data_IF_552880553115
#
_entry.id   IF_552880553115
#
_cell.length_a   1.000
_cell.length_b   1.000
_cell.length_c   1.000
_cell.angle_alpha   90.00
_cell.angle_beta   90.00
_cell.angle_gamma   90.00
#
_symmetry.space_group_name_H-M   'P 1'
#
loop_
_entity.id
_entity.type
_entity.pdbx_description
1 polymer ?
#
# COMPACT_ATOMS: atom_id res chain seq x y z
N UNK A 1 11.71 -6.78 5.03
CA UNK A 1 12.21 -5.59 5.27
C UNK A 1 11.30 -4.19 4.33
N UNK A 2 10.49 -3.60 4.89
CA UNK A 2 8.58 -3.25 4.38
C UNK A 2 9.70 -1.50 3.74
N UNK A 3 10.55 -1.61 2.99
CA UNK A 3 10.87 -0.15 2.32
C UNK A 3 10.47 0.37 1.50
N UNK A 4 8.85 -0.49 1.53
CA UNK A 4 8.29 -0.04 0.02
C UNK A 4 7.87 1.67 -0.45
N UNK A 5 7.43 2.77 1.01
CA UNK A 5 7.21 3.78 1.21
C UNK A 5 8.79 5.08 1.70
N UNK A 6 9.41 4.10 2.27
CA UNK A 6 10.45 5.03 2.31
C UNK A 6 11.57 5.66 1.43
N UNK A 7 11.68 4.82 -0.09
CA UNK A 7 12.11 5.40 -0.79
C UNK A 7 11.70 6.57 -1.97
N UNK A 8 10.09 6.97 -1.27
CA UNK A 8 9.42 7.91 -2.44
C UNK A 8 9.21 9.52 -1.03
N UNK A 9 10.38 10.16 -1.58
CA UNK A 9 10.64 11.37 -0.63
C UNK A 9 9.96 12.54 -0.69
N UNK A 10 9.03 12.69 -1.44
CA UNK A 10 7.65 13.58 -1.15
C UNK A 10 6.22 13.32 -1.13
N UNK A 11 5.78 13.53 0.16
CA UNK A 11 4.49 12.99 0.45
C UNK A 11 3.38 13.41 -0.02
N UNK A 12 3.83 15.10 -0.67
CA UNK A 12 2.70 15.94 -1.44
C UNK A 12 2.58 15.08 -2.68
N UNK A 13 3.93 14.56 -3.42
CA UNK A 13 3.82 14.13 -4.65
C UNK A 13 2.51 13.00 -4.70
N UNK A 14 2.98 12.08 -2.99
CA UNK A 14 2.32 10.77 -3.63
C UNK A 14 0.85 10.67 -3.19
N UNK A 15 0.20 12.00 -2.39
CA UNK A 15 -1.30 12.45 -2.33
C UNK A 15 -1.98 12.29 -3.42
N UNK A 16 -1.62 12.47 -4.38
CA UNK A 16 -2.55 12.57 -5.63
C UNK A 16 -2.40 11.16 -6.29
N UNK A 17 -1.71 10.66 -6.19
CA UNK A 17 -1.07 9.33 -6.65
C UNK A 17 -1.82 7.84 -5.85
N UNK A 18 -1.92 8.10 -4.41
CA UNK A 18 -2.58 7.20 -3.22
C UNK A 18 -3.92 7.37 -3.61
N UNK A 19 -4.70 8.54 -4.28
CA UNK A 19 -6.08 9.02 -4.20
C UNK A 19 -6.82 8.52 -5.73
N UNK A 20 -5.82 8.24 -6.57
CA UNK A 20 -5.87 7.78 -7.69
C UNK A 20 -5.72 5.95 -7.85
N UNK A 21 -5.65 5.41 -6.60
CA UNK A 21 -5.77 3.74 -6.38
C UNK A 21 -7.06 3.02 -5.82
N UNK A 22 -7.31 2.53 -6.44
CA UNK A 22 -8.87 1.80 -6.51
C UNK A 22 -8.98 1.42 -4.92
N UNK A 23 -10.26 1.74 -3.97
CA UNK A 23 -9.90 1.81 -3.02
C UNK A 23 -9.36 1.10 -1.76
N UNK A 24 -9.47 -0.85 -2.26
CA UNK A 24 -8.86 -1.51 -1.69
C UNK A 24 -7.56 -1.65 -1.28
N UNK A 25 -6.84 -0.87 -2.58
CA UNK A 25 -5.61 -1.45 -2.17
C UNK A 25 -5.30 0.20 -1.28
N UNK A 26 -5.66 1.06 -1.82
CA UNK A 26 -5.47 2.47 -0.79
C UNK A 26 -5.79 1.85 0.59
N UNK A 27 -6.80 1.30 1.23
CA UNK A 27 -6.96 1.28 2.34
C UNK A 27 -6.10 -0.59 3.20
N UNK A 28 -5.82 -0.78 2.02
CA UNK A 28 -4.15 -1.38 2.52
C UNK A 28 -3.18 -0.80 2.59
N UNK A 29 -2.58 0.12 1.77
CA UNK A 29 -1.99 0.36 1.83
C UNK A 29 -1.49 1.44 3.38
N UNK A 30 -2.76 2.10 3.63
CA UNK A 30 -3.07 3.11 4.81
C UNK A 30 -2.98 1.57 5.90
N UNK A 31 -3.59 0.70 6.19
CA UNK A 31 -3.46 -0.71 7.55
C UNK A 31 -1.93 -0.58 7.24
N UNK A 32 -0.82 -0.73 6.39
CA UNK A 32 0.16 -1.36 6.37
C UNK A 32 1.33 0.21 6.79
N UNK A 33 1.15 1.43 6.28
CA UNK A 33 2.27 2.23 6.25
C UNK A 33 1.86 3.17 7.28
N UNK A 34 0.21 3.71 7.84
CA UNK A 34 0.59 4.78 8.40
C UNK A 34 -0.22 3.84 10.18
N UNK A 35 -1.22 2.68 9.68
CA UNK A 35 -1.23 2.19 11.49
C UNK A 35 -0.44 1.20 11.47
N UNK A 36 1.03 0.85 10.81
CA UNK A 36 1.75 -0.21 10.87
C UNK A 36 1.54 -1.55 11.10
N UNK A 37 -0.18 -2.17 10.60
CA UNK A 37 -0.24 -3.07 10.69
C UNK A 37 0.76 -3.99 9.77
N UNK A 38 0.90 -5.25 10.53
CA UNK A 38 0.86 -6.70 9.59
C UNK A 38 0.40 -6.80 8.22
N UNK A 39 0.75 -7.36 7.18
CA UNK A 39 0.00 -8.46 6.53
C UNK A 39 -0.76 -9.48 6.94
N UNK A 40 -0.69 -10.28 8.00
CA UNK A 40 -1.37 -10.50 8.67
C UNK A 40 -2.81 -10.24 9.65
N UNK A 41 -2.22 -9.15 10.17
CA UNK A 41 -3.40 -8.21 10.82
C UNK A 41 -4.22 -7.69 10.03
N UNK A 42 -3.55 -7.12 8.66
CA UNK A 42 -4.11 -6.84 7.47
C UNK A 42 -5.64 -7.22 7.18
N UNK A 43 -5.01 -9.20 6.94
CA UNK A 43 -5.91 -10.35 6.19
C UNK A 43 -6.66 -10.06 6.93
N UNK A 44 -6.85 -10.43 8.44
CA UNK A 44 -7.53 -10.59 9.48
C UNK A 44 -8.82 -9.28 8.85
N UNK A 45 -8.21 -8.15 9.24
CA UNK A 45 -9.14 -6.82 9.24
C UNK A 45 -10.33 -6.60 8.19
N UNK A 46 -9.47 -6.59 6.97
CA UNK A 46 -10.09 -7.06 5.46
C UNK A 46 -10.70 -8.61 5.20
N UNK A 47 -10.41 -9.18 5.68
CA UNK A 47 -11.07 -10.69 5.29
C UNK A 47 -10.94 -11.21 4.27
N UNK A 48 -9.58 -11.25 3.85
CA UNK A 48 -8.73 -12.12 3.08
C UNK A 48 -7.47 -12.63 3.10
N UNK A 49 -7.10 -13.55 2.44
CA UNK A 49 -5.75 -14.04 2.62
C UNK A 49 -4.65 -13.02 2.92
N UNK A 50 -3.17 -13.33 3.83
CA UNK A 50 -2.37 -12.84 4.20
C UNK A 50 -1.40 -12.65 2.46
N UNK A 51 -1.84 -13.47 1.62
CA UNK A 51 -0.90 -13.65 0.36
C UNK A 51 -1.80 -12.98 -0.20
N UNK A 52 -3.80 -12.73 -0.32
CA UNK A 52 -3.90 -11.46 -1.33
C UNK A 52 -3.55 -9.67 -0.83
N UNK A 53 -3.12 -10.22 0.58
CA UNK A 53 -2.84 -8.53 0.72
C UNK A 53 -1.41 -8.51 0.33
N UNK A 54 -0.58 -9.51 0.45
CA UNK A 54 0.92 -9.37 -0.10
C UNK A 54 0.55 -8.93 -2.13
N UNK A 55 -0.09 -9.95 -2.43
CA UNK A 55 -0.41 -9.24 -4.03
C UNK A 55 -0.91 -7.48 -3.97
N UNK A 56 -1.98 -7.18 -3.27
CA UNK A 56 -2.72 -5.94 -3.41
C UNK A 56 -0.94 -4.98 -3.17
N UNK A 57 -0.76 -5.23 -2.11
CA UNK A 57 0.31 -4.19 -1.86
C UNK A 57 1.79 -4.30 -2.94
N UNK A 58 2.01 -5.44 -3.08
CA UNK A 58 3.38 -5.16 -4.90
C UNK A 58 2.52 -4.25 -5.32
N UNK A 59 1.65 -4.59 -6.22
CA UNK A 59 0.74 -4.42 -6.85
C UNK A 59 0.49 -2.96 -6.88
N UNK A 60 0.12 -2.60 -5.70
CA UNK A 60 -0.17 -1.04 -5.59
C UNK A 60 1.33 -0.07 -5.34
N UNK A 61 2.16 -1.12 -4.81
CA UNK A 61 3.88 -0.17 -4.86
C UNK A 61 4.14 -0.25 -6.15
N UNK A 62 4.02 -1.16 -7.35
CA UNK A 62 4.59 -1.12 -8.49
C UNK A 62 3.85 -0.07 -9.22
N UNK A 63 2.06 -0.09 -9.09
CA UNK A 63 1.87 1.46 -9.47
C UNK A 63 2.03 2.69 -9.41
N UNK A 64 2.42 2.81 -7.76
CA UNK A 64 2.95 3.85 -7.52
C UNK A 64 4.46 4.20 -8.02
N UNK A 65 4.98 3.43 -8.30
CA UNK A 65 6.35 3.78 -8.60
C UNK A 65 6.29 3.67 -10.14
N UNK A 66 5.59 3.57 -10.79
CA UNK A 66 5.30 3.60 -12.35
C UNK A 66 5.03 5.42 -12.84
N UNK A 67 4.19 5.49 -11.76
CA UNK A 67 3.95 7.20 -11.99
C UNK A 67 4.25 7.86 -11.35
N UNK A 68 5.61 7.81 -10.71
CA UNK A 68 6.50 8.49 -10.57
C UNK A 68 7.86 8.54 -11.70
N UNK A 69 8.07 7.90 -12.50
CA UNK A 69 8.73 7.84 -13.92
C UNK A 69 8.06 8.63 -14.48
#
# INVERSE_FOLDING_TARGET
MDAGLDRIEDRESLRPLLEALPERERTVLVLRFLDSMTQTQIAERVGISQMHVSRLLAKSLARLRDQLE
#
